data_IF_511317772710
#
_entry.id   IF_511317772710
#
_cell.length_a   1.000
_cell.length_b   1.000
_cell.length_c   1.000
_cell.angle_alpha   90.00
_cell.angle_beta   90.00
_cell.angle_gamma   90.00
#
_symmetry.space_group_name_H-M   'P 1'
#
loop_
_entity.id
_entity.type
_entity.pdbx_description
1 polymer ?
#
# COMPACT_ATOMS: atom_id res chain seq x y z
N UNK A 1 -36.70 -41.66 -10.75
CA UNK A 1 -36.40 -40.05 -10.48
C UNK A 1 -34.92 -39.60 -11.40
N UNK A 2 -35.49 -38.63 -12.21
CA UNK A 2 -33.80 -38.03 -12.91
C UNK A 2 -33.32 -37.00 -11.93
N UNK A 3 -31.85 -37.84 -11.76
CA UNK A 3 -30.72 -37.01 -11.14
C UNK A 3 -30.74 -35.91 -12.23
N UNK A 4 -30.88 -35.14 -11.73
CA UNK A 4 -30.29 -33.85 -11.81
C UNK A 4 -29.03 -32.98 -11.56
N UNK A 5 -28.29 -33.33 -13.04
CA UNK A 5 -26.58 -32.94 -12.38
C UNK A 5 -26.45 -31.86 -11.44
N UNK A 6 -25.70 -32.03 -11.01
CA UNK A 6 -25.54 -30.83 -9.43
C UNK A 6 -25.17 -29.44 -10.57
N UNK A 7 -25.96 -28.39 -9.82
CA UNK A 7 -26.12 -27.22 -10.12
C UNK A 7 -24.22 -26.62 -10.54
N UNK A 8 -24.03 -26.24 -11.86
CA UNK A 8 -22.44 -25.75 -11.74
C UNK A 8 -22.01 -24.87 -10.70
N UNK A 9 -21.01 -24.81 -10.20
CA UNK A 9 -20.35 -23.90 -9.18
C UNK A 9 -20.49 -22.38 -9.51
N UNK A 10 -21.49 -21.97 -8.50
CA UNK A 10 -21.12 -20.00 -8.90
C UNK A 10 -19.87 -19.86 -8.71
N UNK A 11 -19.62 -19.14 -9.81
CA UNK A 11 -18.23 -18.29 -10.10
C UNK A 11 -18.08 -17.37 -8.84
N UNK A 12 -17.06 -17.10 -8.12
CA UNK A 12 -16.48 -16.39 -7.32
C UNK A 12 -16.77 -14.74 -7.77
N UNK A 13 -16.55 -14.47 -8.99
CA UNK A 13 -17.03 -13.23 -10.01
C UNK A 13 -18.95 -12.86 -9.40
N UNK A 14 -19.51 -13.90 -10.00
CA UNK A 14 -21.28 -13.77 -9.65
C UNK A 14 -21.64 -13.37 -8.39
N UNK A 15 -20.72 -14.24 -6.97
CA UNK A 15 -20.58 -13.86 -5.79
C UNK A 15 -20.18 -12.66 -5.25
N UNK A 16 -19.47 -12.06 -5.93
CA UNK A 16 -18.52 -10.75 -5.39
C UNK A 16 -19.66 -9.81 -5.77
N UNK A 17 -20.03 -10.32 -7.49
CA UNK A 17 -21.13 -9.26 -7.81
C UNK A 17 -22.48 -9.15 -6.86
N UNK A 18 -22.95 -10.11 -7.15
CA UNK A 18 -24.14 -10.26 -5.84
C UNK A 18 -24.26 -9.37 -4.81
N UNK A 19 -22.95 -9.81 -4.04
CA UNK A 19 -22.91 -9.07 -2.36
C UNK A 19 -22.76 -7.24 -2.85
N UNK A 20 -21.89 -6.78 -3.88
CA UNK A 20 -22.04 -5.65 -4.35
C UNK A 20 -23.06 -4.84 -4.56
N UNK A 21 -24.12 -5.49 -5.56
CA UNK A 21 -25.53 -5.09 -5.18
C UNK A 21 -26.16 -5.27 -3.67
N UNK A 22 -25.60 -6.07 -2.88
CA UNK A 22 -26.59 -6.28 -1.50
C UNK A 22 -25.89 -4.97 -1.04
N UNK A 23 -24.73 -4.40 -1.26
CA UNK A 23 -24.08 -3.06 -0.81
C UNK A 23 -24.68 -1.70 -1.00
N UNK A 24 -25.69 -2.20 -2.58
CA UNK A 24 -26.24 -0.99 -2.47
C UNK A 24 -25.89 -0.08 -4.05
N UNK A 25 -24.91 -0.77 -4.66
CA UNK A 25 -24.80 -0.78 -6.15
C UNK A 25 -25.14 -0.98 -7.28
N UNK A 26 -25.77 -0.31 -8.21
CA UNK A 26 -26.10 -0.37 -9.56
C UNK A 26 -25.39 -1.69 -9.82
N UNK A 27 -25.94 -2.83 -10.35
CA UNK A 27 -25.03 -4.16 -11.39
C UNK A 27 -24.55 -3.47 -12.47
N UNK A 28 -25.25 -1.96 -13.12
CA UNK A 28 -24.81 -1.94 -14.63
C UNK A 28 -23.32 -1.09 -14.49
N UNK A 29 -23.43 -0.69 -13.71
CA UNK A 29 -22.01 0.22 -13.02
C UNK A 29 -21.17 0.09 -12.30
N UNK A 30 -20.68 -1.89 -12.34
CA UNK A 30 -19.55 -2.14 -12.08
C UNK A 30 -19.48 -3.62 -12.84
N UNK A 31 -17.86 -3.49 -13.21
CA UNK A 31 -17.67 -4.96 -13.95
C UNK A 31 -16.99 -6.70 -12.50
N UNK A 32 -17.12 -7.19 -12.46
CA UNK A 32 -15.92 -8.28 -12.14
C UNK A 32 -15.75 -9.14 -12.63
N UNK A 33 -14.17 -9.26 -12.85
CA UNK A 33 -13.99 -10.12 -13.91
C UNK A 33 -12.21 -10.73 -13.27
N UNK A 34 -11.91 -11.53 -13.72
CA UNK A 34 -10.90 -12.45 -13.32
C UNK A 34 -9.80 -12.28 -14.21
N UNK A 35 -8.67 -11.27 -14.43
CA UNK A 35 -7.71 -10.75 -14.61
C UNK A 35 -6.60 -11.49 -14.74
N UNK A 36 -6.02 -12.26 -15.54
CA UNK A 36 -5.15 -13.11 -15.95
C UNK A 36 -3.58 -12.68 -15.22
N UNK A 37 -3.28 -11.30 -16.00
CA UNK A 37 -1.86 -10.69 -15.95
C UNK A 37 -2.20 -10.11 -14.08
N UNK A 38 -3.12 -9.77 -13.59
CA UNK A 38 -3.14 -9.71 -12.05
C UNK A 38 -3.17 -11.11 -11.01
N UNK A 39 -3.29 -12.09 -11.77
CA UNK A 39 -3.71 -13.71 -11.44
C UNK A 39 -4.62 -13.44 -9.96
N UNK A 40 -5.41 -12.49 -10.31
CA UNK A 40 -6.55 -11.91 -9.55
C UNK A 40 -8.49 -11.22 -10.03
N UNK A 41 -9.34 -11.30 -8.92
CA UNK A 41 -10.36 -10.66 -9.66
C UNK A 41 -9.93 -9.18 -9.63
N UNK A 42 -10.52 -8.07 -10.39
CA UNK A 42 -10.47 -6.73 -10.68
C UNK A 42 -12.59 -6.43 -10.77
N UNK A 43 -12.07 -5.69 -9.83
CA UNK A 43 -13.79 -5.12 -9.36
C UNK A 43 -13.46 -3.27 -9.77
N UNK A 44 -14.14 -3.49 -11.46
CA UNK A 44 -13.74 -1.85 -11.83
C UNK A 44 -15.25 -1.49 -11.58
N UNK A 45 -15.53 -0.18 -10.70
CA UNK A 45 -16.67 0.52 -10.01
C UNK A 45 -16.64 1.61 -11.00
N UNK A 46 -17.71 1.87 -11.94
CA UNK A 46 -17.81 3.17 -12.38
C UNK A 46 -18.54 4.24 -11.68
N UNK A 47 -18.45 5.55 -12.18
CA UNK A 47 -19.55 6.26 -11.67
C UNK A 47 -21.34 6.03 -11.73
N UNK A 48 -21.72 5.20 -12.58
CA UNK A 48 -22.78 4.55 -12.60
C UNK A 48 -23.85 3.88 -11.62
N UNK A 49 -22.68 3.16 -10.87
CA UNK A 49 -22.61 2.44 -9.62
C UNK A 49 -23.09 3.11 -8.58
N UNK A 50 -23.37 4.20 -8.52
CA UNK A 50 -23.89 5.00 -7.19
C UNK A 50 -23.22 5.52 -6.17
N UNK A 51 -21.71 4.79 -6.03
CA UNK A 51 -20.81 4.26 -4.56
C UNK A 51 -20.50 5.61 -4.07
N UNK A 52 -20.56 5.40 -2.79
CA UNK A 52 -20.13 6.31 -2.15
C UNK A 52 -19.28 6.14 -0.91
N UNK A 53 -18.51 6.79 0.30
CA UNK A 53 -17.46 6.88 0.92
C UNK A 53 -18.54 5.60 1.89
N UNK A 54 -19.47 6.36 2.63
CA UNK A 54 -20.28 5.32 3.29
C UNK A 54 -20.42 3.74 3.37
N UNK A 55 -20.28 3.22 1.84
CA UNK A 55 -20.16 1.99 1.08
C UNK A 55 -18.85 1.52 1.71
N UNK A 56 -17.91 1.83 1.84
CA UNK A 56 -16.58 1.60 1.07
C UNK A 56 -16.05 0.21 2.34
N UNK A 57 -16.97 0.22 3.53
CA UNK A 57 -16.53 -1.21 4.31
C UNK A 57 -17.62 -1.95 4.26
N UNK A 58 -18.36 -2.11 3.14
CA UNK A 58 -19.42 -3.09 2.75
C UNK A 58 -18.76 -3.48 1.26
N UNK A 59 -18.00 -2.73 0.70
CA UNK A 59 -17.67 -2.94 -0.52
C UNK A 59 -16.19 -3.66 -0.24
N UNK A 60 -15.51 -3.68 0.97
CA UNK A 60 -14.16 -4.03 1.26
C UNK A 60 -14.82 -5.30 1.62
N UNK A 61 -15.78 -5.91 2.17
CA UNK A 61 -16.03 -7.11 2.68
C UNK A 61 -16.95 -7.89 1.43
N UNK A 62 -17.05 -7.20 0.34
CA UNK A 62 -17.70 -7.86 -0.54
C UNK A 62 -16.69 -8.56 -1.50
N UNK A 63 -16.07 -7.78 -1.83
CA UNK A 63 -14.35 -8.10 -2.81
C UNK A 63 -13.48 -8.89 -1.64
N UNK A 64 -13.54 -9.46 -0.29
CA UNK A 64 -12.31 -9.82 0.37
C UNK A 64 -10.96 -9.36 0.23
N UNK A 65 -10.54 -10.36 -0.78
CA UNK A 65 -9.23 -9.92 -0.83
C UNK A 65 -8.69 -9.94 -2.68
N UNK A 66 -9.80 -9.53 -3.15
CA UNK A 66 -9.58 -9.23 -4.81
C UNK A 66 -10.14 -7.51 -4.86
N UNK A 67 -8.84 -7.39 -5.83
CA UNK A 67 -8.66 -5.51 -6.60
C UNK A 67 -10.03 -4.67 -6.46
N UNK A 68 -10.02 -3.81 -5.71
CA UNK A 68 -11.06 -2.76 -6.16
C UNK A 68 -10.87 -1.58 -6.61
N UNK A 69 -10.94 -0.88 -7.47
CA UNK A 69 -10.71 0.51 -8.64
C UNK A 69 -11.35 0.82 -9.29
N UNK A 70 -11.76 2.15 -8.62
CA UNK A 70 -13.12 2.95 -8.72
C UNK A 70 -12.41 4.54 -10.14
N UNK A 71 -13.27 3.87 -10.66
CA UNK A 71 -13.02 5.01 -12.12
C UNK A 71 -13.02 6.40 -11.90
N UNK A 72 -13.38 6.73 -10.61
CA UNK A 72 -13.18 8.04 -10.17
C UNK A 72 -12.28 8.17 -9.23
N UNK A 73 -11.32 9.06 -9.54
CA UNK A 73 -10.01 9.81 -8.67
C UNK A 73 -10.02 9.89 -7.58
N UNK A 74 -11.23 10.66 -7.15
CA UNK A 74 -11.47 10.81 -5.97
C UNK A 74 -11.89 10.03 -5.06
N UNK A 75 -12.46 8.88 -5.53
CA UNK A 75 -13.50 8.27 -4.86
C UNK A 75 -12.50 7.19 -4.83
N UNK A 76 -11.60 6.74 -6.01
CA UNK A 76 -10.48 6.21 -5.57
C UNK A 76 -9.46 6.03 -4.36
N UNK A 77 -8.93 7.90 -4.28
CA UNK A 77 -8.34 8.32 -2.96
C UNK A 77 -8.95 8.17 -1.91
N UNK A 78 -10.02 8.71 -1.57
CA UNK A 78 -11.00 7.73 -0.76
C UNK A 78 -10.91 6.71 -0.12
N UNK A 79 -10.92 5.29 -1.15
CA UNK A 79 -11.22 4.56 -0.65
C UNK A 79 -9.69 3.82 -0.01
N UNK A 80 -8.51 4.21 -0.46
CA UNK A 80 -7.14 4.20 -0.76
C UNK A 80 -7.44 4.78 1.13
N UNK A 81 -7.49 5.99 0.94
CA UNK A 81 -7.21 5.89 2.76
C UNK A 81 -8.11 5.53 3.38
N UNK A 82 -9.41 5.08 3.71
CA UNK A 82 -9.97 4.36 4.22
C UNK A 82 -9.36 2.95 4.33
N UNK A 83 -8.53 2.15 3.27
CA UNK A 83 -8.09 1.28 3.38
C UNK A 83 -6.76 1.57 4.20
N UNK A 84 -5.49 2.17 4.31
CA UNK A 84 -5.37 2.52 4.90
C UNK A 84 -5.52 2.74 6.34
N UNK A 85 -6.31 3.62 6.70
CA UNK A 85 -6.91 3.89 8.08
C UNK A 85 -7.24 1.87 8.95
N UNK A 86 -7.79 1.09 8.20
CA UNK A 86 -8.45 0.19 8.36
C UNK A 86 -7.34 -1.11 8.81
N UNK A 87 -6.65 -0.90 7.92
CA UNK A 87 -5.45 -1.55 8.09
C UNK A 87 -4.13 -1.07 8.79
N UNK A 88 -4.09 -0.19 9.50
CA UNK A 88 -3.18 1.08 10.49
C UNK A 88 -3.03 -0.06 11.32
N UNK A 89 -3.65 -0.76 11.85
CA UNK A 89 -3.26 -1.50 13.80
C UNK A 89 -2.78 -2.54 13.19
N UNK A 90 -3.20 -3.23 12.23
CA UNK A 90 -2.21 -4.41 11.46
C UNK A 90 -0.40 -3.94 11.66
N UNK A 91 -0.27 -3.22 10.21
CA UNK A 91 0.48 -2.51 9.81
C UNK A 91 1.33 -1.95 10.82
N UNK A 92 0.79 -1.32 12.13
CA UNK A 92 2.25 -0.88 13.56
C UNK A 92 2.40 -1.73 14.13
N UNK A 93 2.01 -3.29 14.15
CA UNK A 93 2.02 -4.44 15.05
C UNK A 93 3.01 -5.10 14.15
N UNK A 94 3.11 -5.13 13.00
CA UNK A 94 3.80 -5.89 12.05
C UNK A 94 4.91 -5.22 12.14
N UNK A 95 5.47 -4.24 12.19
CA UNK A 95 6.51 -3.09 11.83
C UNK A 95 6.99 -3.30 13.50
N UNK A 96 6.19 -2.74 14.17
CA UNK A 96 6.69 -3.10 15.79
C UNK A 96 7.58 -3.91 15.61
N UNK A 97 6.95 -5.62 15.41
CA UNK A 97 7.36 -7.14 15.68
C UNK A 97 8.77 -6.86 14.64
N UNK A 98 8.77 -6.45 13.48
CA UNK A 98 9.90 -6.38 12.80
C UNK A 98 11.11 -5.26 13.10
N UNK A 99 10.67 -4.08 13.79
CA UNK A 99 12.15 -3.65 14.56
C UNK A 99 12.40 -3.91 15.78
N UNK A 100 11.79 -4.54 16.37
CA UNK A 100 11.56 -5.67 17.81
C UNK A 100 13.01 -6.16 17.44
N UNK A 101 12.76 -7.10 16.39
CA UNK A 101 13.07 -8.54 15.84
C UNK A 101 14.97 -7.99 15.85
N UNK A 102 15.05 -6.67 14.59
CA UNK A 102 16.25 -6.30 14.27
C UNK A 102 16.95 -5.17 15.54
N UNK A 103 16.63 -5.31 16.64
CA UNK A 103 17.20 -4.70 17.75
C UNK A 103 16.99 -2.81 17.43
N UNK A 104 16.18 -2.27 16.59
CA UNK A 104 15.81 -1.08 16.63
C UNK A 104 14.94 -0.42 16.90
N UNK A 105 14.18 -0.99 17.76
CA UNK A 105 12.55 -0.22 18.44
C UNK A 105 13.20 0.44 19.25
N UNK A 106 14.13 0.31 20.13
CA UNK A 106 14.50 1.06 21.45
C UNK A 106 15.36 2.70 20.71
N UNK A 107 14.93 3.56 21.71
CA UNK A 107 14.96 5.21 21.09
C UNK A 107 15.18 5.32 19.38
N UNK A 108 14.27 5.10 18.90
CA UNK A 108 13.81 4.80 17.68
C UNK A 108 13.64 6.43 17.83
N UNK A 109 14.11 7.23 16.30
CA UNK A 109 13.81 8.53 16.38
C UNK A 109 12.52 9.14 15.89
N UNK A 110 11.91 9.92 16.90
CA UNK A 110 10.90 10.42 16.48
C UNK A 110 10.48 11.63 15.75
N UNK A 111 9.96 11.65 14.90
CA UNK A 111 9.83 12.97 14.06
C UNK A 111 9.56 14.27 14.29
N UNK A 112 8.56 14.49 15.67
CA UNK A 112 8.62 15.48 16.41
C UNK A 112 9.79 15.91 17.20
N UNK A 113 11.35 15.25 16.92
CA UNK A 113 12.40 15.60 18.03
C UNK A 113 13.30 16.25 17.36
N UNK A 114 12.83 16.33 15.81
CA UNK A 114 13.96 17.09 14.72
C UNK A 114 12.84 18.30 13.93
N UNK A 115 13.64 19.66 13.92
CA UNK A 115 13.08 20.34 13.42
C UNK A 115 12.51 20.54 11.44
N UNK A 116 13.82 19.87 10.92
CA UNK A 116 13.64 19.61 9.38
C UNK A 116 13.28 18.03 9.13
N UNK A 117 12.45 18.02 7.83
CA UNK A 117 12.54 16.78 7.51
C UNK A 117 14.13 15.86 7.40
N UNK A 118 14.90 16.82 6.93
CA UNK A 118 16.04 16.16 6.26
C UNK A 118 17.11 15.92 7.90
N UNK A 119 16.81 16.53 8.95
CA UNK A 119 17.12 15.90 10.29
C UNK A 119 16.84 14.67 10.61
N UNK A 120 15.61 14.25 10.39
CA UNK A 120 15.11 13.01 10.93
C UNK A 120 15.54 12.41 10.19
N UNK A 121 15.45 12.02 8.60
CA UNK A 121 15.74 11.44 7.52
C UNK A 121 17.72 11.02 7.89
N UNK A 122 18.34 12.09 8.21
CA UNK A 122 19.41 11.78 8.97
C UNK A 122 19.49 10.91 9.75
N UNK A 123 19.07 11.55 10.77
CA UNK A 123 18.58 10.06 12.02
C UNK A 123 18.52 8.52 11.89
N UNK A 124 17.20 8.83 11.31
CA UNK A 124 16.75 7.34 10.75
C UNK A 124 17.87 6.48 10.43
N UNK A 125 18.33 7.06 9.11
CA UNK A 125 19.97 6.44 8.58
C UNK A 125 20.63 6.14 9.77
N UNK A 126 21.01 7.20 10.28
CA UNK A 126 22.14 6.71 11.33
C UNK A 126 21.54 5.79 12.60
N UNK A 127 20.59 5.49 12.58
CA UNK A 127 19.95 4.81 13.77
C UNK A 127 20.14 3.18 13.01
N UNK A 128 19.69 3.27 12.02
CA UNK A 128 20.22 1.77 10.87
C UNK A 128 21.44 1.36 10.47
N UNK A 129 21.73 1.97 11.11
CA UNK A 129 23.93 2.01 10.56
C UNK A 129 24.45 2.47 9.44
N UNK A 130 23.49 3.53 9.04
CA UNK A 130 23.58 3.71 7.58
C UNK A 130 24.75 5.31 7.80
N UNK A 131 25.11 5.47 6.84
CA UNK A 131 25.97 6.58 6.58
C UNK A 131 24.95 7.75 6.53
N UNK A 132 24.77 8.99 7.16
CA UNK A 132 23.97 9.92 7.02
C UNK A 132 23.65 10.22 6.01
N UNK A 133 22.44 10.78 5.05
CA UNK A 133 22.36 11.33 4.17
C UNK A 133 22.54 10.53 2.60
N UNK A 134 23.16 9.30 2.98
CA UNK A 134 23.30 8.38 1.64
C UNK A 134 21.97 7.56 0.84
N UNK A 135 20.99 7.44 1.73
CA UNK A 135 20.02 6.53 0.97
C UNK A 135 18.56 7.62 1.44
N UNK A 136 18.27 8.33 2.14
CA UNK A 136 17.17 9.19 2.20
C UNK A 136 17.43 10.31 2.12
N UNK A 137 16.17 10.79 1.20
CA UNK A 137 16.16 12.15 0.60
C UNK A 137 15.16 13.32 0.63
N UNK A 138 15.11 14.11 1.75
CA UNK A 138 13.92 14.93 1.96
C UNK A 138 13.43 16.03 1.19
N UNK A 139 12.46 16.03 0.38
CA UNK A 139 12.08 16.85 -1.01
C UNK A 139 10.56 17.32 -0.78
N UNK A 140 10.36 18.93 -0.56
CA UNK A 140 9.31 19.32 -0.05
C UNK A 140 8.94 18.76 1.56
N UNK A 141 7.12 18.71 1.33
CA UNK A 141 6.98 17.71 2.78
C UNK A 141 7.25 16.27 2.81
N UNK A 142 7.64 15.74 1.73
CA UNK A 142 7.96 13.95 2.42
C UNK A 142 9.77 13.77 1.99
N UNK A 143 9.80 12.53 2.14
CA UNK A 143 10.99 11.75 2.24
C UNK A 143 11.25 10.87 1.28
N UNK A 144 12.25 10.72 0.29
CA UNK A 144 12.56 9.40 -0.70
C UNK A 144 13.21 8.81 0.07
N UNK A 145 13.40 7.29 -0.28
CA UNK A 145 14.48 6.66 -0.56
C UNK A 145 15.10 6.41 -1.81
N UNK A 146 16.34 6.89 -1.86
CA UNK A 146 17.10 6.81 -3.01
C UNK A 146 18.46 6.09 -2.51
N UNK A 147 18.91 4.72 -2.59
CA UNK A 147 19.97 4.57 -1.95
C UNK A 147 20.92 4.38 -3.16
N UNK A 148 22.45 4.59 -2.88
CA UNK A 148 23.32 4.21 -3.75
C UNK A 148 22.96 2.93 -4.62
N UNK A 149 23.71 3.30 -6.01
CA UNK A 149 23.13 1.53 -6.82
C UNK A 149 24.02 0.69 -6.31
N UNK A 150 23.60 -0.23 -5.41
CA UNK A 150 24.14 -1.88 -5.16
C UNK A 150 23.66 -2.52 -6.72
N UNK A 151 24.30 -3.32 -6.88
CA UNK A 151 24.14 -4.67 -8.26
C UNK A 151 24.41 -5.95 -8.11
N UNK A 152 24.34 -6.23 -6.50
CA UNK A 152 24.02 -7.40 -5.82
C UNK A 152 22.86 -7.52 -5.00
N UNK A 153 21.45 -8.17 -5.54
CA UNK A 153 20.38 -7.48 -4.49
C UNK A 153 20.52 -8.03 -2.80
N UNK A 154 21.81 -9.16 -2.72
CA UNK A 154 21.37 -9.27 -1.42
C UNK A 154 22.06 -8.66 -0.75
N UNK A 155 23.25 -8.05 -1.11
CA UNK A 155 23.74 -6.72 -0.13
C UNK A 155 22.66 -5.72 0.28
N UNK A 156 22.25 -5.40 -1.18
CA UNK A 156 21.01 -4.49 -1.11
C UNK A 156 19.97 -4.82 -0.02
N UNK A 157 20.32 -6.10 0.34
CA UNK A 157 18.49 -6.17 1.41
C UNK A 157 18.95 -6.43 2.94
N UNK A 158 20.71 -7.18 2.89
CA UNK A 158 21.22 -6.90 3.73
C UNK A 158 21.49 -5.06 4.06
N UNK A 159 22.05 -4.68 3.81
CA UNK A 159 22.22 -3.44 4.00
C UNK A 159 21.02 -2.27 4.14
N UNK A 160 19.90 -2.47 3.68
CA UNK A 160 18.93 -1.62 4.02
C UNK A 160 17.50 -2.19 4.74
N UNK A 161 17.44 -3.25 4.75
CA UNK A 161 16.40 -3.86 5.50
C UNK A 161 16.24 -3.41 6.47
N UNK A 162 17.04 -2.98 7.24
CA UNK A 162 16.40 -1.94 8.67
C UNK A 162 15.98 -0.88 8.48
N UNK A 163 16.82 -0.25 7.48
CA UNK A 163 16.41 1.00 7.24
C UNK A 163 14.74 1.09 6.25
N UNK A 164 14.74 -0.05 5.20
CA UNK A 164 13.17 -0.46 5.17
C UNK A 164 11.93 -0.39 6.44
N UNK A 165 12.39 -1.50 6.87
CA UNK A 165 11.50 -1.63 8.12
C UNK A 165 11.34 -0.35 8.83
N UNK A 166 12.45 0.34 9.36
CA UNK A 166 12.30 1.91 10.03
C UNK A 166 11.26 2.76 9.23
N UNK A 167 10.96 2.71 8.07
CA UNK A 167 10.44 3.72 6.95
C UNK A 167 9.01 3.19 7.21
N UNK A 168 9.14 1.70 6.87
CA UNK A 168 7.46 0.92 7.28
C UNK A 168 6.82 1.36 8.96
N UNK A 169 7.95 1.65 9.39
CA UNK A 169 7.29 2.03 11.17
C UNK A 169 6.68 3.30 11.39
N UNK A 170 7.89 3.82 10.68
CA UNK A 170 7.75 5.56 10.62
C UNK A 170 5.90 6.14 10.15
N UNK A 171 6.08 5.28 9.05
CA UNK A 171 4.99 5.85 8.01
C UNK A 171 3.50 5.09 8.68
N UNK A 172 3.60 3.74 9.51
CA UNK A 172 2.28 3.40 10.13
C UNK A 172 1.90 4.25 11.61
N UNK A 173 3.14 5.11 12.21
CA UNK A 173 3.05 5.60 13.08
C UNK A 173 2.28 7.27 12.66
N UNK A 174 2.34 7.83 11.85
CA UNK A 174 2.12 8.53 11.14
C UNK A 174 3.73 10.00 11.40
N UNK A 175 4.44 9.07 11.65
CA UNK A 175 5.90 10.06 12.19
C UNK A 175 6.20 10.46 10.55
N UNK A 176 5.80 10.20 9.50
CA UNK A 176 6.13 10.76 8.38
C UNK A 176 4.95 10.62 7.60
N UNK A 177 4.26 11.15 7.16
CA UNK A 177 3.46 11.13 6.63
C UNK A 177 3.56 11.59 4.87
N UNK A 178 4.06 10.98 3.85
CA UNK A 178 4.61 10.80 2.36
C UNK A 178 5.95 10.43 2.35
N UNK A 179 6.48 9.16 3.06
CA UNK A 179 7.86 8.48 2.55
C UNK A 179 7.44 7.88 1.05
N UNK A 180 8.07 8.48 -0.17
CA UNK A 180 7.62 7.96 -0.87
C UNK A 180 9.02 6.87 -1.32
N UNK A 181 8.72 5.68 -2.53
CA UNK A 181 9.89 4.58 -2.94
C UNK A 181 9.91 5.21 -4.30
N UNK A 182 11.12 6.19 -4.43
CA UNK A 182 11.48 6.36 -5.43
C UNK A 182 12.59 4.93 -6.69
N UNK A 183 11.20 4.15 -7.25
CA UNK A 183 11.64 3.28 -7.89
C UNK A 183 12.90 3.49 -9.48
N UNK A 184 13.49 2.73 -9.85
CA UNK A 184 14.55 3.06 -10.93
C UNK A 184 13.80 3.31 -12.23
N UNK A 185 12.60 4.22 -12.38
CA UNK A 185 11.72 4.78 -13.42
C UNK A 185 12.75 6.07 -13.73
N UNK A 186 13.78 6.79 -12.84
CA UNK A 186 14.48 7.92 -13.34
C UNK A 186 15.48 7.57 -14.22
N UNK A 187 15.93 6.56 -14.62
CA UNK A 187 16.67 6.45 -16.01
C UNK A 187 16.27 6.34 -17.15
N UNK A 188 14.66 6.26 -17.43
CA UNK A 188 14.61 6.44 -19.27
C UNK A 188 14.21 7.92 -19.56
N UNK A 189 14.51 9.13 -18.23
CA UNK A 189 14.01 10.43 -19.12
C UNK A 189 15.85 11.37 -19.54
N UNK A 190 16.90 10.98 -18.84
CA UNK A 190 18.23 11.02 -18.79
C UNK A 190 18.64 10.73 -20.21
N UNK A 191 18.28 9.69 -20.90
CA UNK A 191 18.64 9.78 -22.12
C UNK A 191 17.98 10.21 -23.51
N UNK A 192 17.48 10.93 -23.70
CA UNK A 192 17.42 11.95 -24.32
C UNK A 192 16.60 13.14 -24.51
N UNK A 193 18.54 13.76 -24.84
CA UNK A 193 19.14 15.29 -25.16
C UNK A 193 20.31 15.17 -25.19
#
# INVERSE_FOLDING_TARGET
MIDLPPEPPIQQEQVIAQKLVDCGLDAQGFTVKYEDYLQSIEIVIGRDAGATENQFACINRAAGHEIVTFRENALQSAYTDFMAELYRPQMIADATAGLKKLGLLDNFPKRTAYESLADYARALESHCGLIPGSALKAHGEGISFQPPREVDFKEFSKKYSGLIAAIMYANAIGDSEGFGFIGNAAIAEAGKR
#
